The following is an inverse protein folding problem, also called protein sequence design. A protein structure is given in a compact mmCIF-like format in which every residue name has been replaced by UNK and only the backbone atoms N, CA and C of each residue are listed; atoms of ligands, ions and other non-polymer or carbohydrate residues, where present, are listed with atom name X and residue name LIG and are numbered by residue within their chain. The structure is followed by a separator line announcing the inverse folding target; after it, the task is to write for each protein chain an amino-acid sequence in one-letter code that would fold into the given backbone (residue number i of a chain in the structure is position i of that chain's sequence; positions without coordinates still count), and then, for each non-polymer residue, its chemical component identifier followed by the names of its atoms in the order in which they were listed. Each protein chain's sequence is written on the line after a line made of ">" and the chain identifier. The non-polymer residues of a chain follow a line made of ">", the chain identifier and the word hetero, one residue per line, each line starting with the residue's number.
data_IF_496058350566
#
_entry.id   IF_496058350566
#
_cell.length_a   1.000
_cell.length_b   1.000
_cell.length_c   1.000
_cell.angle_alpha   90.00
_cell.angle_beta   90.00
_cell.angle_gamma   90.00
#
_symmetry.space_group_name_H-M   'P 1'
#
loop_
_entity.id
_entity.type
_entity.pdbx_description
1 polymer ?
#
# COMPACT_ATOMS: atom_id res chain seq x y z
N UNK A 1 -18.70 1.51 42.96
CA UNK A 1 -19.34 0.46 42.04
C UNK A 1 -18.46 -0.02 41.09
N UNK A 2 -18.37 -1.37 41.32
CA UNK A 2 -17.34 -2.25 40.76
C UNK A 2 -18.14 -2.18 38.70
N UNK A 3 -17.12 -2.60 38.22
CA UNK A 3 -16.97 -3.69 36.96
C UNK A 3 -18.05 -3.52 35.46
N UNK A 4 -17.86 -3.49 34.50
CA UNK A 4 -18.18 -4.38 33.46
C UNK A 4 -17.20 -4.38 32.28
N UNK A 5 -16.53 -5.26 32.38
CA UNK A 5 -16.00 -6.01 31.13
C UNK A 5 -16.42 -6.68 30.33
N UNK A 6 -16.93 -6.53 29.52
CA UNK A 6 -17.41 -7.40 28.54
C UNK A 6 -16.41 -8.33 27.40
N UNK A 7 -16.34 -9.00 27.78
CA UNK A 7 -14.86 -10.18 27.04
C UNK A 7 -15.71 -11.39 26.20
N UNK A 8 -16.28 -10.68 24.98
CA UNK A 8 -16.43 -11.96 24.25
C UNK A 8 -16.06 -12.37 23.30
N UNK A 9 -16.00 -14.06 23.81
CA UNK A 9 -15.22 -14.95 23.23
C UNK A 9 -16.47 -16.06 22.54
N UNK A 10 -16.34 -16.79 21.34
CA UNK A 10 -16.97 -17.06 20.45
C UNK A 10 -17.03 -18.81 21.02
N UNK A 11 -17.70 -19.95 20.98
CA UNK A 11 -17.93 -21.30 21.40
C UNK A 11 -17.17 -22.25 20.94
N UNK A 12 -16.42 -23.03 21.60
CA UNK A 12 -16.77 -24.61 21.12
C UNK A 12 -17.75 -25.37 20.99
N UNK A 13 -17.72 -26.13 19.73
CA UNK A 13 -18.58 -26.65 19.57
C UNK A 13 -18.25 -28.20 19.94
N UNK A 14 -18.38 -28.88 20.80
CA UNK A 14 -18.02 -29.64 20.63
C UNK A 14 -19.13 -30.86 19.97
N UNK A 15 -18.82 -31.73 19.27
CA UNK A 15 -19.73 -33.31 18.61
C UNK A 15 -19.07 -34.41 19.07
N UNK A 16 -20.38 -35.00 19.89
CA UNK A 16 -20.16 -36.18 20.97
C UNK A 16 -20.19 -37.72 19.94
N UNK A 17 -19.72 -38.59 20.68
CA UNK A 17 -20.49 -40.12 20.70
C UNK A 17 -19.04 -41.26 19.77
N UNK A 18 -19.18 -42.29 20.33
CA UNK A 18 -19.49 -42.81 21.77
C UNK A 18 -18.12 -43.80 21.87
N UNK A 19 -17.83 -44.14 23.28
CA UNK A 19 -17.06 -45.43 23.69
C UNK A 19 -17.59 -46.62 23.47
N UNK A 20 -17.09 -47.45 23.29
CA UNK A 20 -17.03 -48.85 23.30
C UNK A 20 -15.79 -49.47 22.90
N UNK A 21 -15.53 -50.35 23.81
CA UNK A 21 -15.29 -51.64 24.54
C UNK A 21 -14.05 -51.94 25.18
N UNK A 22 -14.52 -53.19 26.01
CA UNK A 22 -13.44 -53.51 27.53
C UNK A 22 -12.72 -54.29 26.89
N UNK A 23 -11.40 -53.87 27.72
CA UNK A 23 -10.39 -54.40 28.02
C UNK A 23 -10.72 -56.20 28.81
N UNK A 24 -10.73 -57.17 28.15
CA UNK A 24 -10.59 -58.46 29.02
C UNK A 24 -9.15 -59.09 28.53
N UNK A 25 -8.33 -59.02 29.68
CA UNK A 25 -6.85 -59.90 29.56
C UNK A 25 -7.02 -61.58 29.36
N UNK A 26 -6.51 -62.13 28.78
CA UNK A 26 -5.80 -63.94 28.94
C UNK A 26 -5.31 -64.09 27.67
N UNK A 27 -4.12 -64.11 27.75
CA UNK A 27 -2.79 -65.86 26.88
C UNK A 27 -3.30 -66.75 27.76
N UNK A 28 -3.31 -67.93 26.57
CA UNK A 28 -1.89 -68.60 26.55
C UNK A 28 -1.92 -69.41 25.54
N UNK A 29 -0.36 -69.35 24.64
CA UNK A 29 0.23 -70.26 24.09
C UNK A 29 -0.32 -71.36 23.18
N UNK A 30 -0.07 -71.62 22.04
CA UNK A 30 0.63 -72.81 21.48
C UNK A 30 0.91 -72.72 19.61
N UNK A 31 2.15 -72.62 19.31
CA UNK A 31 2.48 -73.21 17.70
C UNK A 31 1.52 -74.31 17.39
N UNK A 32 1.62 -74.23 15.88
CA UNK A 32 2.36 -75.21 15.13
C UNK A 32 3.24 -74.67 13.79
N UNK A 33 4.34 -74.97 13.64
CA UNK A 33 4.89 -75.02 12.45
C UNK A 33 4.28 -75.57 11.17
N UNK A 34 4.85 -74.63 9.95
CA UNK A 34 4.61 -75.21 8.27
C UNK A 34 3.59 -74.93 7.87
N UNK A 35 3.34 -73.86 6.77
CA UNK A 35 3.21 -73.94 5.73
C UNK A 35 2.99 -72.77 4.70
N UNK A 36 3.86 -72.68 3.69
CA UNK A 36 3.67 -71.46 2.42
C UNK A 36 2.43 -71.36 1.98
N UNK A 37 2.08 -69.58 1.93
CA UNK A 37 1.79 -69.19 0.76
C UNK A 37 2.34 -68.01 0.87
N UNK A 38 3.57 -67.50 0.05
CA UNK A 38 3.26 -65.80 -0.43
C UNK A 38 2.09 -65.02 -0.87
N UNK A 39 2.16 -63.79 -0.15
CA UNK A 39 1.24 -63.27 -0.63
C UNK A 39 1.54 -62.03 -1.91
N UNK A 40 1.16 -62.30 -3.04
CA UNK A 40 1.69 -61.94 -4.10
C UNK A 40 1.46 -60.18 -3.60
N UNK A 41 2.84 -59.40 -3.75
CA UNK A 41 2.75 -58.05 -3.85
C UNK A 41 1.78 -57.56 -5.24
N UNK A 42 0.71 -56.91 -4.90
CA UNK A 42 -0.22 -56.27 -6.11
C UNK A 42 1.02 -55.40 -6.83
N UNK A 43 1.92 -55.69 -7.31
CA UNK A 43 2.13 -54.49 -8.37
C UNK A 43 1.23 -53.87 -9.35
N UNK A 44 0.19 -53.00 -9.17
CA UNK A 44 0.06 -52.13 -9.93
C UNK A 44 0.58 -50.71 -9.68
N UNK A 45 0.47 -50.21 -11.14
CA UNK A 45 2.04 -49.20 -10.93
C UNK A 45 1.16 -48.02 -10.51
N UNK A 46 2.13 -46.89 -9.71
CA UNK A 46 1.79 -45.49 -9.11
C UNK A 46 1.75 -44.79 -9.84
N UNK A 47 2.37 -44.69 -11.16
CA UNK A 47 2.69 -43.59 -12.46
C UNK A 47 2.00 -42.60 -12.35
N UNK A 48 0.32 -43.25 -12.73
CA UNK A 48 -0.97 -42.25 -13.69
C UNK A 48 -0.63 -41.37 -12.31
N UNK A 49 -1.14 -41.93 -10.67
CA UNK A 49 -1.08 -40.78 -9.97
C UNK A 49 -0.14 -40.17 -9.64
N UNK A 50 1.18 -39.91 -9.23
CA UNK A 50 2.28 -39.34 -9.30
C UNK A 50 1.71 -38.49 -10.37
N UNK A 51 1.82 -38.64 -11.94
CA UNK A 51 2.16 -37.75 -12.80
C UNK A 51 0.89 -36.52 -12.26
N UNK A 52 -0.73 -36.98 -12.01
CA UNK A 52 -1.08 -35.73 -11.55
C UNK A 52 -0.90 -34.75 -10.71
N UNK A 53 -0.24 -36.01 -9.68
CA UNK A 53 0.38 -35.05 -8.37
C UNK A 53 1.47 -33.76 -9.18
N UNK A 54 1.98 -34.42 -9.91
CA UNK A 54 3.36 -33.64 -10.36
C UNK A 54 2.52 -32.42 -11.22
N UNK A 55 2.13 -32.27 -12.20
CA UNK A 55 1.22 -31.54 -12.53
C UNK A 55 0.38 -30.59 -12.18
N UNK A 56 -0.33 -30.79 -11.19
CA UNK A 56 -0.70 -29.92 -10.35
C UNK A 56 0.13 -29.29 -9.48
N UNK A 57 1.45 -29.52 -9.25
CA UNK A 57 2.34 -28.85 -8.57
C UNK A 57 2.86 -28.31 -9.52
N UNK A 58 3.41 -28.52 -10.62
CA UNK A 58 3.72 -27.90 -11.36
C UNK A 58 2.89 -26.45 -12.10
N UNK A 59 1.81 -26.72 -11.80
CA UNK A 59 0.52 -25.49 -12.49
C UNK A 59 0.55 -24.62 -10.77
N UNK A 60 0.62 -24.98 -9.91
CA UNK A 60 0.47 -24.03 -8.66
C UNK A 60 2.11 -23.37 -8.61
N UNK A 61 3.08 -23.72 -8.53
CA UNK A 61 4.54 -23.38 -9.36
C UNK A 61 4.36 -22.15 -10.23
N UNK A 62 3.70 -22.37 -11.39
CA UNK A 62 3.70 -21.11 -12.78
C UNK A 62 2.84 -20.22 -12.25
N UNK A 63 2.11 -20.75 -11.39
CA UNK A 63 1.05 -19.46 -11.29
C UNK A 63 1.77 -18.57 -10.16
N UNK A 64 2.68 -19.32 -9.01
CA UNK A 64 3.57 -18.33 -8.12
C UNK A 64 4.43 -17.59 -8.67
N UNK A 65 5.02 -18.42 -9.83
CA UNK A 65 6.16 -17.61 -10.92
C UNK A 65 5.56 -16.51 -11.35
N UNK A 66 4.31 -16.78 -11.91
CA UNK A 66 3.67 -15.42 -12.96
C UNK A 66 2.95 -14.17 -11.99
N UNK A 67 2.81 -14.73 -10.53
CA UNK A 67 2.48 -13.84 -9.31
C UNK A 67 3.73 -12.77 -9.15
N UNK A 68 4.98 -13.44 -9.30
CA UNK A 68 6.45 -13.14 -8.63
C UNK A 68 6.63 -11.70 -9.66
N UNK A 69 6.70 -11.71 -11.10
CA UNK A 69 6.93 -11.44 -12.43
C UNK A 69 5.87 -10.13 -12.11
N UNK A 70 4.96 -10.31 -11.99
CA UNK A 70 3.73 -9.45 -11.84
C UNK A 70 3.95 -8.35 -10.74
N UNK A 71 4.45 -8.68 -9.45
CA UNK A 71 5.00 -7.97 -8.34
C UNK A 71 6.39 -7.27 -8.85
N UNK A 72 7.53 -8.21 -9.46
CA UNK A 72 8.26 -7.09 -9.81
C UNK A 72 8.27 -6.22 -11.08
N UNK A 73 7.10 -6.39 -11.66
CA UNK A 73 6.90 -5.31 -12.44
C UNK A 73 6.12 -4.27 -11.87
N UNK A 74 5.65 -4.70 -11.13
CA UNK A 74 4.20 -3.23 -9.79
C UNK A 74 5.52 -2.58 -9.34
N UNK A 75 6.92 -3.35 -8.55
CA UNK A 75 7.52 -2.54 -8.20
C UNK A 75 8.40 -1.83 -8.95
N UNK A 76 8.61 -2.35 -9.96
CA UNK A 76 9.54 -1.37 -11.22
C UNK A 76 8.70 -0.01 -11.46
N UNK A 77 7.07 -0.54 -11.90
CA UNK A 77 6.65 0.75 -11.93
C UNK A 77 6.75 2.04 -10.88
N UNK A 78 6.22 1.55 -9.66
CA UNK A 78 6.02 2.61 -8.28
C UNK A 78 7.48 3.21 -8.45
N UNK A 79 8.79 2.30 -8.86
CA UNK A 79 10.19 3.18 -8.53
C UNK A 79 10.07 4.12 -9.52
N UNK A 80 9.39 3.82 -10.80
CA UNK A 80 9.84 4.82 -11.97
C UNK A 80 9.03 6.35 -11.52
N UNK A 81 7.76 5.79 -11.42
CA UNK A 81 6.76 7.13 -10.70
C UNK A 81 7.04 7.80 -9.52
N UNK A 82 7.87 7.37 -9.08
CA UNK A 82 8.58 7.53 -7.33
C UNK A 82 9.62 8.66 -7.89
N UNK A 83 10.51 8.14 -8.90
CA UNK A 83 11.82 8.85 -9.58
C UNK A 83 11.12 10.31 -9.98
N UNK A 84 10.13 10.24 -11.06
CA UNK A 84 9.58 11.75 -11.42
C UNK A 84 8.53 12.35 -10.17
N UNK A 85 8.14 11.82 -9.47
CA UNK A 85 7.47 13.14 -8.21
C UNK A 85 8.94 13.82 -7.36
N UNK A 86 9.73 12.95 -7.62
CA UNK A 86 11.06 13.45 -7.01
C UNK A 86 11.43 14.20 -7.64
N UNK A 87 11.68 14.52 -9.06
CA UNK A 87 11.74 15.45 -9.54
C UNK A 87 10.91 16.65 -9.69
N UNK A 88 9.38 16.28 -9.87
CA UNK A 88 8.68 17.50 -9.42
C UNK A 88 8.87 18.77 -8.41
N UNK A 89 9.27 17.40 -6.97
CA UNK A 89 9.80 17.90 -5.52
C UNK A 89 10.41 18.98 -6.15
N UNK A 90 11.86 18.85 -6.66
CA UNK A 90 12.73 19.46 -6.62
C UNK A 90 12.79 20.95 -7.54
N UNK A 91 11.69 20.77 -8.57
CA UNK A 91 11.83 21.93 -9.39
C UNK A 91 10.52 23.02 -8.62
N UNK A 92 9.13 22.34 -8.14
CA UNK A 92 8.75 23.38 -7.21
C UNK A 92 9.60 23.58 -6.27
N UNK A 93 9.96 22.94 -5.51
CA UNK A 93 11.05 23.53 -3.79
C UNK A 93 11.96 24.46 -4.74
N UNK A 94 12.61 24.45 -5.52
CA UNK A 94 13.68 25.63 -5.96
C UNK A 94 13.10 26.89 -6.73
N UNK A 95 11.67 26.76 -7.02
CA UNK A 95 11.00 27.94 -8.16
C UNK A 95 10.61 28.45 -5.93
N UNK A 96 9.97 28.08 -5.04
CA UNK A 96 9.49 28.20 -3.42
C UNK A 96 10.88 28.59 -3.08
N UNK A 97 12.10 28.54 -3.37
CA UNK A 97 13.07 29.29 -2.59
C UNK A 97 13.54 30.23 -3.52
N UNK A 98 12.92 30.79 -4.28
CA UNK A 98 13.93 31.84 -5.42
C UNK A 98 12.73 33.36 -4.82
N UNK A 99 11.97 33.38 -4.05
CA UNK A 99 11.56 34.68 -3.73
C UNK A 99 11.72 35.06 -2.21
N UNK A 100 12.92 36.07 -2.11
CA UNK A 100 12.97 36.69 -1.02
C UNK A 100 12.35 38.03 -1.73
N UNK A 101 11.60 38.34 -1.84
CA UNK A 101 11.15 40.51 -1.39
C UNK A 101 10.54 40.37 0.07
N UNK A 102 11.12 40.72 0.72
CA UNK A 102 10.36 41.81 1.69
C UNK A 102 10.89 42.89 0.85
N UNK A 103 10.09 43.88 1.02
CA UNK A 103 10.23 45.26 1.10
C UNK A 103 8.82 46.05 1.23
N UNK A 104 8.64 46.23 2.43
CA UNK A 104 8.35 47.36 3.40
C UNK A 104 7.52 48.67 2.88
N UNK A 105 6.43 48.83 3.62
CA UNK A 105 6.23 50.62 3.18
C UNK A 105 5.23 50.74 2.63
N UNK A 106 4.20 50.08 1.95
CA UNK A 106 3.10 50.81 1.27
C UNK A 106 2.69 52.32 1.78
N UNK A 107 2.73 53.13 1.07
CA UNK A 107 2.16 54.13 1.13
C UNK A 107 0.53 54.64 1.27
N UNK A 108 0.58 53.96 2.69
CA UNK A 108 -1.11 54.49 3.60
C UNK A 108 -1.58 55.85 3.56
N UNK A 109 -0.89 56.88 2.47
CA UNK A 109 -1.02 58.43 3.28
C UNK A 109 -1.51 59.19 1.52
N UNK A 110 -1.76 58.05 0.59
CA UNK A 110 -2.14 58.92 -0.78
C UNK A 110 -3.66 58.26 -0.83
N UNK A 111 -4.09 57.48 0.14
CA UNK A 111 -6.37 57.54 0.12
C UNK A 111 -6.70 58.78 1.16
N UNK A 112 -6.10 58.60 2.33
CA UNK A 112 -6.40 59.90 3.19
C UNK A 112 -6.26 61.71 2.57
N UNK A 113 -5.44 61.81 1.46
CA UNK A 113 -5.54 63.39 1.25
C UNK A 113 -6.48 63.35 0.26
N UNK A 114 -7.20 62.04 -0.70
CA UNK A 114 -8.05 62.57 -1.63
C UNK A 114 -9.07 62.57 -1.01
N UNK A 115 -9.92 61.55 0.08
CA UNK A 115 -11.13 61.53 0.76
C UNK A 115 -11.25 63.08 1.23
N UNK A 116 -10.23 63.57 1.93
CA UNK A 116 -10.41 65.41 2.12
C UNK A 116 -10.94 66.52 0.92
N UNK A 117 -10.16 66.05 -0.20
CA UNK A 117 -10.31 66.62 -1.40
C UNK A 117 -12.07 66.68 -1.98
N UNK A 118 -12.55 65.22 -1.61
CA UNK A 118 -14.01 64.93 -2.05
C UNK A 118 -15.18 65.59 -1.27
N UNK A 119 -14.48 66.28 0.33
CA UNK A 119 -15.68 66.67 1.05
C UNK A 119 -15.76 67.91 0.86
N UNK A 120 -14.88 69.16 -0.54
CA UNK A 120 -15.49 69.87 -0.96
C UNK A 120 -16.45 69.46 -2.32
N UNK A 121 -17.49 69.64 -2.17
CA UNK A 121 -18.39 69.36 -3.12
C UNK A 121 -18.68 69.73 -5.14
N UNK A 122 -17.66 69.58 -5.16
CA UNK A 122 -17.69 69.86 -6.73
C UNK A 122 -17.76 68.05 -7.66
N UNK A 123 -18.82 67.28 -8.18
CA UNK A 123 -19.01 66.66 -9.25
C UNK A 123 -17.70 65.92 -9.44
N UNK A 124 -16.64 67.09 -10.10
CA UNK A 124 -15.34 66.50 -10.41
C UNK A 124 -14.41 65.90 -8.98
N UNK A 125 -14.24 65.92 -8.07
CA UNK A 125 -13.39 65.78 -7.42
C UNK A 125 -14.09 64.33 -6.42
N UNK A 126 -15.60 64.43 -6.53
CA UNK A 126 -16.36 62.60 -6.41
C UNK A 126 -15.86 61.89 -7.37
N UNK A 127 -15.68 62.35 -8.66
CA UNK A 127 -15.68 61.48 -9.11
C UNK A 127 -14.12 60.77 -9.51
N UNK A 128 -12.92 62.14 -9.17
CA UNK A 128 -11.29 61.81 -9.51
C UNK A 128 -11.29 60.42 -8.08
N UNK A 129 -12.08 60.92 -6.52
CA UNK A 129 -11.66 60.42 -5.54
C UNK A 129 -12.04 58.90 -5.94
N UNK A 130 -13.39 58.63 -5.99
CA UNK A 130 -14.14 57.63 -6.61
C UNK A 130 -13.40 56.66 -7.39
N UNK A 131 -12.38 57.23 -8.71
CA UNK A 131 -11.74 56.43 -9.91
C UNK A 131 -10.44 55.89 -8.87
N UNK A 132 -9.69 56.64 -8.00
CA UNK A 132 -8.35 56.58 -7.19
C UNK A 132 -8.95 55.27 -6.59
N UNK A 133 -10.08 55.20 -5.31
CA UNK A 133 -10.86 54.24 -4.59
C UNK A 133 -10.89 52.92 -5.64
N UNK A 134 -11.46 53.15 -7.19
CA UNK A 134 -11.30 52.12 -7.72
C UNK A 134 -9.67 51.32 -8.11
N UNK A 135 -8.93 52.71 -8.53
CA UNK A 135 -7.62 51.90 -9.04
C UNK A 135 -6.93 51.25 -7.35
N UNK A 136 -7.20 51.68 -6.53
CA UNK A 136 -6.79 51.13 -5.04
C UNK A 136 -7.05 49.45 -4.80
N UNK A 137 -8.11 50.14 -5.07
CA UNK A 137 -9.11 48.51 -5.07
C UNK A 137 -8.37 47.39 -5.54
N UNK A 138 -8.20 47.82 -7.30
CA UNK A 138 -7.32 46.49 -7.70
C UNK A 138 -5.66 46.71 -7.38
N UNK A 139 -5.50 47.59 -7.02
CA UNK A 139 -3.98 47.55 -6.45
C UNK A 139 -3.70 46.25 -4.81
N UNK A 140 -5.08 46.55 -4.52
CA UNK A 140 -4.45 45.95 -3.19
C UNK A 140 -5.35 44.63 -3.61
N UNK A 141 -5.86 44.04 -4.91
CA UNK A 141 -6.10 42.88 -5.07
C UNK A 141 -5.05 42.18 -5.53
N UNK A 142 -4.64 42.74 -6.52
CA UNK A 142 -3.22 42.14 -7.20
C UNK A 142 -1.79 41.94 -6.19
N UNK A 143 -2.07 42.62 -5.15
CA UNK A 143 -0.92 42.23 -3.95
C UNK A 143 -1.50 41.09 -2.85
N UNK A 144 -2.43 41.33 -3.10
CA UNK A 144 -3.23 39.90 -2.32
C UNK A 144 -3.22 38.64 -3.05
N UNK A 145 -3.22 38.54 -4.44
CA UNK A 145 -2.82 37.45 -5.26
C UNK A 145 -1.67 36.95 -5.30
N UNK A 146 -0.44 37.75 -5.16
CA UNK A 146 0.87 37.70 -5.02
C UNK A 146 1.32 37.37 -3.89
N UNK A 147 0.61 37.80 -2.59
CA UNK A 147 0.76 37.23 -1.38
C UNK A 147 0.22 35.64 -0.97
N UNK A 148 -0.77 35.40 -1.91
CA UNK A 148 -1.55 33.86 -1.80
C UNK A 148 -0.82 33.36 -2.97
N UNK A 149 0.16 33.78 -3.77
CA UNK A 149 0.68 32.47 -4.57
C UNK A 149 1.90 31.58 -4.24
N UNK A 150 2.66 32.33 -3.18
CA UNK A 150 3.87 30.99 -2.42
C UNK A 150 2.77 30.51 -1.72
N UNK A 151 1.74 30.51 -0.80
CA UNK A 151 0.63 29.50 -0.56
C UNK A 151 0.49 28.69 -1.28
N UNK A 152 -0.10 29.16 -2.73
CA UNK A 152 -0.84 28.55 -3.21
C UNK A 152 0.41 27.33 -3.65
N UNK A 153 1.74 27.66 -4.06
CA UNK A 153 2.90 26.68 -4.22
C UNK A 153 3.24 25.64 -3.74
N UNK A 154 3.05 26.23 -1.94
CA UNK A 154 3.25 25.29 -0.65
C UNK A 154 2.04 24.22 -0.66
N UNK A 155 0.70 24.84 -0.96
CA UNK A 155 -0.45 23.54 -1.15
C UNK A 155 0.13 22.41 -2.22
N UNK A 156 0.80 22.75 -3.28
CA UNK A 156 0.87 21.98 -4.17
C UNK A 156 1.93 20.77 -4.37
N UNK A 157 2.91 21.52 -3.41
CA UNK A 157 4.27 20.73 -2.88
C UNK A 157 3.63 20.04 -1.95
N UNK A 158 2.98 20.02 -1.02
CA UNK A 158 2.20 19.44 0.12
C UNK A 158 1.49 18.52 -0.90
N UNK A 159 0.70 18.59 -1.60
CA UNK A 159 -0.08 17.59 -2.52
C UNK A 159 0.82 16.49 -3.22
N UNK A 160 1.94 16.93 -3.87
CA UNK A 160 3.27 16.14 -4.44
C UNK A 160 3.72 15.31 -2.89
N UNK A 161 4.17 15.73 -2.05
CA UNK A 161 4.58 14.72 -1.10
C UNK A 161 3.51 13.90 -0.14
N UNK A 162 2.28 14.29 -0.06
CA UNK A 162 1.58 13.12 0.22
C UNK A 162 1.41 11.96 -0.76
N UNK A 163 0.96 12.28 -1.95
CA UNK A 163 1.53 11.25 -3.42
C UNK A 163 2.62 10.62 -3.18
N UNK A 164 4.14 11.42 -2.81
CA UNK A 164 5.16 10.89 -2.83
C UNK A 164 5.32 9.52 -1.74
N UNK A 165 4.30 9.75 -0.54
CA UNK A 165 4.40 9.36 0.52
C UNK A 165 3.61 7.69 0.54
N UNK A 166 2.58 7.92 -0.05
CA UNK A 166 1.65 6.99 -0.97
C UNK A 166 2.04 6.14 -1.69
N UNK A 167 2.59 6.41 -2.42
CA UNK A 167 3.56 5.15 -3.32
C UNK A 167 4.44 4.78 -2.95
N UNK A 168 5.31 5.68 -1.52
CA UNK A 168 6.46 4.98 -0.92
C UNK A 168 5.50 3.69 -0.01
N UNK A 169 4.34 4.17 0.71
CA UNK A 169 3.75 2.78 1.20
C UNK A 169 3.28 1.40 0.45
N UNK A 170 3.04 2.13 -0.75
CA UNK A 170 2.73 1.01 -1.57
C UNK A 170 3.68 0.46 -2.28
N UNK A 171 5.18 0.49 -2.23
CA UNK A 171 6.20 0.13 -2.97
C UNK A 171 7.01 -0.90 -1.40
N UNK A 172 6.59 -0.42 -0.18
CA UNK A 172 6.85 -1.13 0.86
C UNK A 172 5.95 -2.61 0.75
N UNK A 173 4.66 -2.07 0.49
CA UNK A 173 3.78 -3.50 0.47
C UNK A 173 4.20 -4.35 -0.17
N UNK A 174 4.19 -4.14 -2.03
CA UNK A 174 4.86 -5.03 -3.00
C UNK A 174 5.79 -5.66 -2.66
N UNK A 175 6.99 -4.74 -1.90
CA UNK A 175 8.75 -5.51 -1.38
C UNK A 175 7.99 -6.30 -0.62
N UNK A 176 7.22 -6.25 0.27
CA UNK A 176 6.88 -7.23 1.55
C UNK A 176 6.11 -8.81 0.98
N UNK A 177 5.28 -8.41 -0.42
CA UNK A 177 4.76 -8.97 -0.95
C UNK A 177 5.69 -10.09 -1.85
N UNK A 178 6.20 -9.27 -2.62
CA UNK A 178 7.97 -10.12 -3.25
C UNK A 178 8.13 -10.99 -2.35
N UNK A 179 8.89 -10.48 -0.92
CA UNK A 179 9.72 -11.35 -0.15
C UNK A 179 8.98 -12.70 0.08
N UNK A 180 7.71 -12.33 0.08
CA UNK A 180 6.93 -13.78 1.08
C UNK A 180 6.27 -14.62 -0.57
N UNK A 181 6.31 -13.97 -1.38
CA UNK A 181 6.43 -14.62 -2.88
C UNK A 181 7.73 -15.71 -3.46
N UNK A 182 9.18 -14.75 -2.88
CA UNK A 182 10.22 -15.35 -2.95
C UNK A 182 10.82 -16.56 -2.15
N UNK A 183 10.44 -16.65 -0.65
CA UNK A 183 10.13 -17.56 0.03
C UNK A 183 9.10 -18.85 -0.55
N UNK A 184 8.00 -18.83 -0.55
CA UNK A 184 6.97 -19.74 -1.48
C UNK A 184 7.68 -20.36 -2.36
N UNK A 185 8.40 -19.39 -3.30
CA UNK A 185 9.27 -19.74 -4.41
C UNK A 185 10.29 -21.01 -3.96
N UNK A 186 11.22 -20.81 -3.24
CA UNK A 186 12.67 -21.47 -2.53
C UNK A 186 11.77 -22.57 -1.99
N UNK A 187 10.57 -22.42 -0.90
CA UNK A 187 9.87 -23.79 -0.20
C UNK A 187 9.39 -24.85 -1.19
N UNK A 188 8.48 -24.53 -2.17
CA UNK A 188 8.26 -25.25 -3.38
C UNK A 188 8.96 -25.54 -4.38
N UNK A 189 10.21 -25.15 -4.92
CA UNK A 189 11.65 -25.57 -5.41
C UNK A 189 11.70 -26.67 -4.28
N UNK A 190 11.98 -27.08 -3.41
CA UNK A 190 12.75 -27.76 -2.52
C UNK A 190 12.11 -28.91 -1.97
N UNK A 191 10.21 -28.61 -2.23
CA UNK A 191 9.37 -29.80 -2.38
C UNK A 191 9.29 -30.12 -3.49
N UNK A 192 9.92 -30.05 -5.20
CA UNK A 192 9.77 -30.31 -6.22
C UNK A 192 10.88 -31.40 -5.91
N UNK A 193 12.25 -31.07 -5.71
CA UNK A 193 13.40 -31.66 -5.48
C UNK A 193 12.95 -32.88 -4.52
N UNK A 194 12.13 -32.99 -3.43
CA UNK A 194 12.57 -34.43 -2.51
C UNK A 194 11.27 -34.87 -3.33
N UNK A 195 10.23 -34.05 -4.09
CA UNK A 195 9.06 -35.00 -4.77
C UNK A 195 10.29 -35.90 -6.06
N UNK A 196 10.99 -35.07 -6.79
CA UNK A 196 11.92 -35.62 -7.50
C UNK A 196 12.31 -37.03 -7.37
N UNK A 197 13.37 -36.71 -6.07
CA UNK A 197 14.35 -37.75 -5.59
C UNK A 197 13.27 -39.07 -5.40
N UNK A 198 11.96 -38.64 -4.73
CA UNK A 198 11.24 -39.81 -3.91
C UNK A 198 10.27 -40.52 -5.37
N UNK A 199 10.53 -39.95 -6.64
CA UNK A 199 9.58 -40.75 -7.42
C UNK A 199 11.04 -41.28 -8.36
N UNK A 200 12.15 -41.24 -8.20
CA UNK A 200 13.22 -41.82 -8.86
C UNK A 200 13.12 -40.89 -10.39
N UNK A 201 12.76 -39.92 -10.77
CA UNK A 201 12.62 -39.43 -12.07
C UNK A 201 14.05 -38.71 -12.09
#
# INVERSE_FOLDING_TARGET
>A
MPDDIETYTPPLEETLMPEASSLEDSTPDVEPDISALAPEQSVNPPADSNDKVLTSALGVYRQLVEQLEANKQTIHTNRHELAHIRQQIRELSALSKRDPRVEDEADSHGLHTSKVAAQYDDCGSIIAYAEQVRRHVYDNINEAEELLSPMTQSVELLKLRVRHIRLLEGLLAAQENGLRLEIQQRNADACIWQLADILKV
#
